data_IF_158234714580
#
_entry.id   IF_158234714580
#
_cell.length_a   1.000
_cell.length_b   1.000
_cell.length_c   1.000
_cell.angle_alpha   90.00
_cell.angle_beta   90.00
_cell.angle_gamma   90.00
#
_symmetry.space_group_name_H-M   'P 1'
#
loop_
_entity.id
_entity.type
_entity.pdbx_description
1 polymer ?
#
# COMPACT_ATOMS: atom_id res chain seq x y z
N UNK A 1 9.30 -23.55 -3.09
CA UNK A 1 7.73 -23.26 -3.51
C UNK A 1 7.72 -22.14 -3.64
N UNK A 2 7.74 -21.24 -4.92
CA UNK A 2 7.62 -19.90 -5.01
C UNK A 2 6.29 -19.77 -5.25
N UNK A 3 5.13 -18.98 -4.33
CA UNK A 3 3.67 -19.10 -4.80
C UNK A 3 3.55 -17.93 -5.35
N UNK A 4 3.42 -17.98 -6.85
CA UNK A 4 3.43 -17.05 -7.70
C UNK A 4 1.76 -16.89 -7.79
N UNK A 5 0.86 -17.20 -6.91
CA UNK A 5 -0.54 -17.16 -6.85
C UNK A 5 -1.21 -16.51 -6.10
N UNK A 6 -1.17 -15.16 -6.14
CA UNK A 6 -1.38 -13.99 -5.40
C UNK A 6 -2.04 -13.23 -6.48
N UNK A 7 -3.23 -13.74 -7.26
CA UNK A 7 -4.10 -12.93 -7.41
C UNK A 7 -3.61 -11.14 -7.00
N UNK A 8 -3.88 -10.35 -7.84
CA UNK A 8 -3.75 -8.81 -7.65
C UNK A 8 -4.66 -8.20 -6.76
N UNK A 9 -4.58 -8.08 -5.68
CA UNK A 9 -5.35 -7.98 -4.53
C UNK A 9 -5.25 -6.19 -4.57
N UNK A 10 -6.57 -6.00 -5.34
CA UNK A 10 -7.18 -4.47 -4.95
C UNK A 10 -7.65 -3.88 -3.53
N UNK A 11 -7.12 -3.16 -3.33
CA UNK A 11 -7.07 -2.25 -1.75
C UNK A 11 -7.36 -0.68 -1.82
N UNK A 12 -7.44 0.21 -0.95
CA UNK A 12 -7.74 1.09 -0.64
C UNK A 12 -6.75 1.95 -0.08
N UNK A 13 -5.82 3.17 -0.80
CA UNK A 13 -5.26 3.71 0.31
C UNK A 13 -5.36 5.51 0.33
N UNK A 14 -5.28 6.12 1.65
CA UNK A 14 -5.78 7.51 1.76
C UNK A 14 -4.35 8.35 1.52
N UNK A 15 -4.90 9.15 0.32
CA UNK A 15 -3.80 10.07 0.56
C UNK A 15 -3.93 11.37 2.18
N UNK A 16 -3.13 11.63 2.72
CA UNK A 16 -3.40 12.39 3.94
C UNK A 16 -3.49 13.74 3.87
N UNK A 17 -2.34 14.59 2.93
CA UNK A 17 -2.39 15.65 2.69
C UNK A 17 -3.67 16.22 1.67
N UNK A 18 -4.38 15.27 1.08
CA UNK A 18 -5.43 15.89 -0.03
C UNK A 18 -6.70 15.20 0.65
N UNK A 19 -6.95 14.34 1.89
CA UNK A 19 -7.56 13.82 2.52
C UNK A 19 -8.93 12.91 1.26
N UNK A 20 -7.46 12.27 0.29
CA UNK A 20 -8.82 11.65 -0.74
C UNK A 20 -8.33 9.69 -0.84
N UNK A 21 -9.29 9.55 -1.07
CA UNK A 21 -8.80 7.61 -1.18
C UNK A 21 -8.75 7.40 -2.93
N UNK A 22 -7.49 6.54 -3.10
CA UNK A 22 -7.53 6.05 -3.99
C UNK A 22 -7.42 4.07 -3.72
N UNK A 23 -7.51 3.76 -5.19
CA UNK A 23 -8.16 2.89 -5.41
C UNK A 23 -6.79 2.12 -5.91
N UNK A 24 -5.95 0.66 -5.46
CA UNK A 24 -4.58 0.66 -5.85
C UNK A 24 -4.38 -1.18 -5.98
N UNK A 25 -3.50 -1.40 -6.40
CA UNK A 25 -3.44 -2.55 -6.53
C UNK A 25 -2.02 -3.28 -5.78
N UNK A 26 -2.14 -4.28 -4.99
CA UNK A 26 -0.82 -4.92 -4.25
C UNK A 26 -0.09 -5.58 -5.28
N UNK A 27 1.39 -5.10 -5.86
CA UNK A 27 1.78 -6.08 -6.76
C UNK A 27 2.87 -6.76 -6.41
N UNK A 28 3.76 -5.85 -5.35
CA UNK A 28 4.78 -7.11 -3.89
C UNK A 28 4.26 -6.78 -2.68
N UNK A 29 4.35 -7.55 -1.97
CA UNK A 29 4.41 -7.83 -0.25
C UNK A 29 5.28 -8.33 0.09
N UNK A 30 6.41 -7.80 1.04
CA UNK A 30 6.69 -8.29 1.94
C UNK A 30 6.84 -7.59 3.64
N UNK A 31 7.58 -8.70 4.71
CA UNK A 31 7.44 -8.13 5.67
C UNK A 31 7.51 -6.77 6.61
N UNK A 32 7.95 -5.88 5.30
CA UNK A 32 8.39 -4.83 5.81
C UNK A 32 7.67 -3.97 4.89
N UNK A 33 7.66 -4.13 3.66
CA UNK A 33 7.55 -3.03 1.92
C UNK A 33 6.16 -3.67 1.31
N UNK A 34 5.13 -2.77 0.94
CA UNK A 34 4.59 -2.85 -0.27
C UNK A 34 4.67 -1.92 -0.79
N UNK A 35 4.46 -3.05 -2.82
CA UNK A 35 4.90 -1.69 -3.76
C UNK A 35 3.11 -1.72 -4.34
N UNK A 36 2.50 -0.91 -4.04
CA UNK A 36 1.42 -0.83 -4.84
C UNK A 36 0.85 0.20 -6.24
N UNK A 37 0.23 -0.01 -6.77
CA UNK A 37 0.21 0.60 -8.12
C UNK A 37 -1.27 1.69 -8.28
N UNK A 38 -1.44 3.00 -8.20
CA UNK A 38 -2.97 3.50 -7.74
C UNK A 38 -3.31 3.29 -9.29
N UNK A 39 -4.20 2.57 -9.59
CA UNK A 39 -4.84 2.13 -10.79
C UNK A 39 -5.29 3.56 -11.86
N UNK A 40 -5.58 4.29 -10.88
CA UNK A 40 -6.13 5.97 -11.75
C UNK A 40 -4.28 6.69 -11.97
N UNK A 41 -3.97 6.54 -13.22
CA UNK A 41 -2.85 7.12 -14.21
C UNK A 41 -1.61 6.57 -13.76
N UNK A 42 -1.77 5.20 -13.05
CA UNK A 42 -0.73 3.72 -12.46
C UNK A 42 0.55 4.14 -12.38
N UNK A 43 0.14 5.37 -11.31
CA UNK A 43 1.39 5.58 -10.17
C UNK A 43 1.79 4.54 -9.01
N UNK A 44 3.15 3.90 -9.24
CA UNK A 44 3.86 3.49 -8.85
C UNK A 44 3.88 3.29 -7.14
N UNK A 45 4.12 3.29 -5.67
CA UNK A 45 3.94 3.64 -4.71
C UNK A 45 5.07 2.51 -4.01
N UNK A 46 5.92 2.79 -3.25
CA UNK A 46 6.58 2.14 -2.29
C UNK A 46 6.38 2.47 -1.24
N UNK A 47 5.47 1.10 -0.18
CA UNK A 47 5.23 1.38 1.19
C UNK A 47 5.82 1.23 2.04
N UNK A 48 6.41 1.84 3.35
CA UNK A 48 7.37 1.22 4.39
C UNK A 48 6.49 0.60 5.39
N UNK A 49 6.32 -0.01 6.40
CA UNK A 49 5.91 -0.32 7.46
C UNK A 49 6.07 0.34 8.46
N UNK A 50 5.13 1.06 9.16
CA UNK A 50 5.54 2.36 10.07
C UNK A 50 5.31 2.00 11.23
N UNK A 51 3.95 1.26 11.13
CA UNK A 51 3.67 0.26 12.98
C UNK A 51 3.05 -0.56 12.36
N UNK A 52 3.33 -1.34 13.79
CA UNK A 52 2.43 -3.11 13.76
C UNK A 52 2.15 -2.93 15.03
N UNK A 53 0.32 -3.50 15.43
CA UNK A 53 -0.05 -3.60 16.71
C UNK A 53 -0.45 -4.90 16.64
N UNK A 54 -0.62 -5.98 16.83
CA UNK A 54 -1.17 -7.17 16.63
C UNK A 54 -0.96 -7.41 15.09
N UNK A 55 -2.52 -7.85 15.12
CA UNK A 55 -2.68 -7.79 13.46
C UNK A 55 -3.21 -7.00 12.22
N UNK A 56 -3.04 -5.86 13.01
CA UNK A 56 -3.24 -4.50 12.74
C UNK A 56 -1.69 -4.03 11.93
N UNK A 57 -1.27 -3.95 10.85
CA UNK A 57 0.35 -2.95 10.10
C UNK A 57 -0.59 -1.68 9.25
N UNK A 58 0.28 -0.86 9.57
CA UNK A 58 -0.12 1.12 9.17
C UNK A 58 1.41 0.75 8.12
N UNK A 59 0.96 1.16 7.07
CA UNK A 59 2.22 1.36 5.94
C UNK A 59 1.86 2.61 5.20
N UNK A 60 3.48 3.82 5.04
CA UNK A 60 3.28 5.03 4.77
C UNK A 60 4.04 4.74 3.72
N UNK A 61 4.14 5.31 2.44
CA UNK A 61 4.72 5.86 1.08
C UNK A 61 4.33 7.44 1.11
N UNK A 62 5.43 8.34 0.70
CA UNK A 62 5.58 9.67 -0.21
C UNK A 62 6.43 9.61 -1.09
N UNK A 63 5.50 10.02 -1.71
CA UNK A 63 5.37 10.58 -3.56
C UNK A 63 5.60 11.79 -3.47
N UNK A 64 6.59 12.61 -4.19
CA UNK A 64 6.32 14.18 -4.45
C UNK A 64 5.72 14.85 -3.49
N UNK A 65 5.79 14.79 -2.33
CA UNK A 65 5.41 15.75 -0.88
C UNK A 65 3.81 15.45 -1.04
N UNK A 66 3.54 14.24 -1.10
CA UNK A 66 2.29 13.52 -0.82
C UNK A 66 2.65 12.56 -0.23
N UNK A 67 2.11 12.49 1.39
CA UNK A 67 2.03 11.49 2.23
C UNK A 67 0.47 9.78 1.79
N UNK A 68 1.04 9.00 1.61
CA UNK A 68 -0.21 8.12 1.47
C UNK A 68 -0.18 7.19 2.80
N UNK A 69 -1.12 6.90 3.69
CA UNK A 69 -1.48 5.63 4.42
C UNK A 69 -2.07 4.22 3.96
N UNK A 70 -1.61 3.13 4.27
CA UNK A 70 -2.26 1.97 3.97
C UNK A 70 -2.42 1.12 5.16
N UNK A 71 -3.65 0.78 5.78
CA UNK A 71 -3.78 0.07 6.95
C UNK A 71 -4.40 -1.74 6.59
N UNK A 72 -3.21 -2.01 6.54
CA UNK A 72 -3.52 -3.93 6.14
C UNK A 72 -4.41 -4.86 7.90
N UNK A 73 -5.32 -4.96 7.66
CA UNK A 73 -6.03 -5.91 8.86
C UNK A 73 -5.36 -7.56 8.45
N UNK A 74 -4.55 -8.23 8.90
CA UNK A 74 -4.39 -9.52 8.36
C UNK A 74 -5.15 -10.43 9.35
#
# INVERSE_FOLDING_TARGET
MIDYDSEPKQVQIHCTDKDKWFEAEIINHNKKHIVMTILEGQVRLSFRLLKKKGLNEIYVANQEGYEFVYQSAV
#
